data_IF_707646303690
#
_entry.id   IF_707646303690
#
_cell.length_a   1.000
_cell.length_b   1.000
_cell.length_c   1.000
_cell.angle_alpha   90.00
_cell.angle_beta   90.00
_cell.angle_gamma   90.00
#
_symmetry.space_group_name_H-M   'P 1'
#
loop_
_entity.id
_entity.type
_entity.pdbx_description
1 polymer ?
#
# COMPACT_ATOMS: atom_id res chain seq x y z
N UNK A 1 39.21 -30.50 -31.70
CA UNK A 1 39.54 -28.94 -31.52
C UNK A 1 37.90 -28.15 -30.77
N UNK A 2 37.52 -28.46 -29.73
CA UNK A 2 36.05 -28.20 -29.23
C UNK A 2 36.50 -27.50 -28.13
N UNK A 3 37.84 -27.11 -27.51
CA UNK A 3 37.78 -26.53 -26.28
C UNK A 3 38.42 -25.16 -26.24
N UNK A 4 38.54 -24.38 -27.37
CA UNK A 4 38.68 -23.27 -27.39
C UNK A 4 37.40 -22.40 -27.97
N UNK A 5 36.44 -22.88 -28.39
CA UNK A 5 34.97 -22.22 -28.41
C UNK A 5 34.53 -21.83 -27.16
N UNK A 6 34.51 -22.77 -26.16
CA UNK A 6 33.97 -21.91 -24.69
C UNK A 6 34.90 -21.29 -23.87
N UNK A 7 36.06 -21.06 -24.45
CA UNK A 7 36.86 -20.16 -23.21
C UNK A 7 36.42 -18.39 -23.83
N UNK A 8 36.66 -18.11 -25.33
CA UNK A 8 36.24 -16.85 -25.80
C UNK A 8 34.80 -16.71 -25.94
N UNK A 9 33.96 -17.36 -25.09
CA UNK A 9 32.56 -17.61 -25.32
C UNK A 9 32.04 -16.50 -23.40
N UNK A 10 32.75 -16.38 -23.06
CA UNK A 10 32.70 -16.02 -21.48
C UNK A 10 33.34 -13.98 -21.57
N UNK A 11 34.24 -13.99 -22.29
CA UNK A 11 34.87 -12.67 -22.45
C UNK A 11 33.79 -11.10 -22.03
N UNK A 12 32.61 -11.88 -23.05
CA UNK A 12 31.43 -10.33 -22.31
C UNK A 12 30.65 -10.42 -20.90
N UNK A 13 31.36 -11.39 -20.25
CA UNK A 13 30.72 -11.16 -18.60
C UNK A 13 31.99 -10.33 -17.63
N UNK A 14 32.83 -10.01 -18.67
CA UNK A 14 33.74 -9.18 -18.15
C UNK A 14 33.64 -7.61 -18.61
N UNK A 15 32.87 -7.55 -19.38
CA UNK A 15 32.40 -6.42 -20.02
C UNK A 15 31.54 -5.75 -19.34
N UNK A 16 31.74 -4.38 -17.91
CA UNK A 16 31.05 -4.06 -16.92
C UNK A 16 29.97 -3.72 -17.65
N UNK A 17 29.54 -3.02 -18.94
CA UNK A 17 28.11 -2.63 -19.30
C UNK A 17 27.17 -3.69 -19.49
N UNK A 18 27.17 -5.11 -19.63
CA UNK A 18 26.68 -6.14 -19.85
C UNK A 18 25.49 -6.63 -18.23
N UNK A 19 26.10 -6.22 -16.87
CA UNK A 19 25.59 -6.42 -15.80
C UNK A 19 24.75 -5.05 -15.54
N UNK A 20 25.10 -3.97 -16.56
CA UNK A 20 23.68 -3.03 -16.47
C UNK A 20 22.29 -3.41 -17.14
N UNK A 21 22.66 -4.47 -18.12
CA UNK A 21 21.15 -5.08 -18.37
C UNK A 21 20.17 -5.70 -17.40
N UNK A 22 20.64 -6.55 -16.73
CA UNK A 22 20.01 -7.22 -15.64
C UNK A 22 19.85 -6.41 -14.47
N UNK A 23 20.64 -5.91 -14.02
CA UNK A 23 21.19 -4.69 -12.79
C UNK A 23 19.91 -3.73 -12.91
N UNK A 24 19.92 -3.15 -13.81
CA UNK A 24 18.64 -1.52 -14.02
C UNK A 24 17.49 -1.85 -13.66
N UNK A 25 16.87 -3.48 -14.52
CA UNK A 25 15.37 -3.35 -14.41
C UNK A 25 15.21 -4.11 -13.25
N UNK A 26 16.22 -5.26 -12.28
CA UNK A 26 16.14 -5.82 -11.53
C UNK A 26 15.96 -4.56 -9.95
N UNK A 27 16.93 -3.99 -10.14
CA UNK A 27 16.33 -2.53 -9.47
C UNK A 27 15.02 -1.46 -9.80
N UNK A 28 14.29 -1.72 -10.72
CA UNK A 28 13.48 -1.18 -11.06
C UNK A 28 12.52 -2.02 -10.48
N UNK A 29 12.50 -3.17 -10.85
CA UNK A 29 11.41 -4.49 -10.12
C UNK A 29 11.31 -4.13 -8.94
N UNK A 30 12.54 -4.22 -8.09
CA UNK A 30 12.85 -4.38 -6.72
C UNK A 30 11.65 -2.78 -5.63
N UNK A 31 11.89 -1.51 -6.64
CA UNK A 31 11.47 -0.63 -6.05
C UNK A 31 9.52 -0.82 -6.55
N UNK A 32 9.49 -0.58 -7.48
CA UNK A 32 8.30 -1.19 -7.97
C UNK A 32 7.28 -2.37 -6.98
N UNK A 33 7.79 -3.83 -6.60
CA UNK A 33 7.69 -4.53 -5.96
C UNK A 33 7.57 -4.33 -4.24
N UNK A 34 8.47 -3.21 -3.92
CA UNK A 34 8.27 -3.09 -2.43
C UNK A 34 6.85 -2.66 -1.99
N UNK A 35 6.41 -4.08 -1.39
CA UNK A 35 4.51 -3.98 -1.12
C UNK A 35 4.54 -2.84 0.30
N UNK A 36 3.47 -1.92 -0.26
CA UNK A 36 3.66 -0.70 1.14
C UNK A 36 3.84 -1.19 2.06
N UNK A 37 3.73 -0.55 3.16
CA UNK A 37 3.66 -1.04 4.90
C UNK A 37 2.78 -0.27 5.37
N UNK A 38 2.06 -0.56 6.41
CA UNK A 38 0.54 0.28 6.91
C UNK A 38 0.62 -0.01 8.70
N UNK A 39 0.97 1.08 9.11
CA UNK A 39 0.83 0.99 10.15
C UNK A 39 -0.72 1.25 11.02
N UNK A 40 -1.16 1.30 11.85
CA UNK A 40 -1.96 1.86 12.88
C UNK A 40 -1.30 2.11 14.01
N UNK A 41 -1.68 3.50 14.91
CA UNK A 41 -1.72 3.63 16.22
C UNK A 41 -3.02 3.88 16.94
N UNK A 42 -3.11 4.20 17.78
CA UNK A 42 -3.99 4.17 18.47
C UNK A 42 -5.29 5.28 18.35
N UNK A 43 -4.55 5.98 17.72
CA UNK A 43 -5.27 7.88 16.52
C UNK A 43 -5.12 7.93 15.32
N UNK A 44 -4.30 7.20 14.72
CA UNK A 44 -4.01 7.05 13.03
C UNK A 44 -3.50 5.83 12.90
N UNK A 45 -3.55 6.19 11.52
CA UNK A 45 -3.13 5.23 10.38
C UNK A 45 -1.98 6.08 9.27
N UNK A 46 -0.92 5.28 9.23
CA UNK A 46 -0.08 4.90 8.18
C UNK A 46 0.27 4.37 7.12
N UNK A 47 0.32 4.91 5.61
CA UNK A 47 0.06 4.43 4.45
C UNK A 47 1.62 4.82 3.91
N UNK A 48 2.75 4.02 3.78
CA UNK A 48 4.20 4.74 3.56
C UNK A 48 4.59 6.42 4.25
N UNK A 49 4.81 7.02 3.17
CA UNK A 49 4.76 8.52 3.38
C UNK A 49 3.57 9.19 3.89
N UNK A 50 2.14 8.49 3.71
CA UNK A 50 1.11 9.80 3.99
C UNK A 50 0.36 8.96 5.60
N UNK A 51 0.01 9.43 6.47
CA UNK A 51 -0.98 9.33 7.31
C UNK A 51 -2.05 10.27 7.66
N UNK A 52 -3.25 9.82 8.06
CA UNK A 52 -4.36 10.22 8.77
C UNK A 52 -4.85 9.62 10.14
N UNK A 53 -5.61 10.93 10.51
CA UNK A 53 -6.08 10.72 12.12
C UNK A 53 -7.14 10.13 11.55
N UNK A 54 -7.47 8.85 12.25
CA UNK A 54 -8.96 7.85 12.29
C UNK A 54 -10.38 9.00 13.02
N UNK A 55 -9.85 9.13 14.11
CA UNK A 55 -10.61 9.55 14.68
C UNK A 55 -11.42 10.93 14.42
N UNK A 56 -10.61 11.99 13.69
CA UNK A 56 -10.87 13.09 13.17
C UNK A 56 -10.90 13.02 11.56
N UNK A 57 -11.83 11.70 11.00
CA UNK A 57 -12.10 11.48 9.91
C UNK A 57 -13.12 12.41 9.34
N UNK A 58 -13.31 13.18 7.91
CA UNK A 58 -13.79 13.55 7.74
C UNK A 58 -14.57 13.07 6.30
N UNK A 59 -13.87 12.30 5.11
CA UNK A 59 -14.12 11.46 4.29
C UNK A 59 -13.51 10.16 4.31
N UNK A 60 -14.38 8.98 3.96
CA UNK A 60 -14.05 7.40 4.16
C UNK A 60 -14.68 7.11 2.78
N UNK A 61 -14.45 6.69 1.96
CA UNK A 61 -14.79 6.11 0.65
C UNK A 61 -14.26 4.94 0.37
N UNK A 62 -14.58 3.33 0.21
CA UNK A 62 -13.92 2.13 -0.08
C UNK A 62 -14.50 2.23 -1.65
N UNK A 63 -12.88 2.08 -2.15
CA UNK A 63 -13.00 2.11 -4.00
C UNK A 63 -12.47 0.56 -4.14
N UNK A 64 -13.19 0.17 -4.96
CA UNK A 64 -12.93 -1.59 -5.68
C UNK A 64 -12.38 -0.95 -7.03
N UNK A 65 -10.98 -1.75 -7.23
CA UNK A 65 -9.84 -1.73 -7.66
C UNK A 65 -9.72 -3.40 -8.35
N UNK A 66 -10.52 -3.67 -9.26
CA UNK A 66 -10.05 -5.11 -9.52
C UNK A 66 -10.37 -5.81 -8.60
N UNK A 67 -9.24 -7.01 -7.97
CA UNK A 67 -10.00 -8.09 -6.98
C UNK A 67 -9.84 -7.26 -5.85
N UNK A 68 -9.21 -6.25 -5.68
CA UNK A 68 -8.53 -5.83 -4.44
C UNK A 68 -9.35 -4.31 -3.78
N UNK A 69 -9.67 -4.25 -2.69
CA UNK A 69 -10.21 -3.16 -2.20
C UNK A 69 -9.34 -1.95 -1.47
N UNK A 70 -9.50 -0.62 -2.19
CA UNK A 70 -8.91 0.12 -1.59
C UNK A 70 -9.72 1.02 -0.89
N UNK A 71 -9.14 1.19 0.60
CA UNK A 71 -9.56 2.44 1.10
C UNK A 71 -9.07 4.01 1.30
N UNK A 72 -9.93 4.42 1.01
CA UNK A 72 -10.11 5.78 0.59
C UNK A 72 -10.21 6.84 2.00
N UNK A 73 -9.56 7.87 2.63
CA UNK A 73 -10.11 8.27 4.04
C UNK A 73 -8.98 10.23 3.70
N UNK A 74 -9.72 10.87 4.45
CA UNK A 74 -9.49 12.32 4.06
C UNK A 74 -9.44 12.64 5.52
N UNK A 75 -8.58 13.02 6.74
CA UNK A 75 -9.24 13.73 7.54
C UNK A 75 -9.39 15.48 7.84
N UNK A 76 -9.61 15.87 9.05
CA UNK A 76 -10.19 17.16 9.49
C UNK A 76 -8.98 18.25 9.14
N UNK A 77 -7.52 17.69 9.22
CA UNK A 77 -6.45 18.66 8.34
C UNK A 77 -6.01 18.56 7.19
N UNK A 78 -6.96 17.78 6.39
CA UNK A 78 -6.66 17.37 5.10
C UNK A 78 -5.39 16.57 4.48
N UNK A 79 -5.05 15.85 5.23
CA UNK A 79 -4.42 14.94 5.15
C UNK A 79 -4.86 13.98 4.23
N UNK A 80 -4.43 12.84 3.52
CA UNK A 80 -5.12 11.79 2.63
C UNK A 80 -4.77 10.80 2.55
N UNK A 81 -5.19 9.66 2.86
CA UNK A 81 -4.52 8.39 1.86
C UNK A 81 -5.53 7.76 1.24
N UNK A 82 -4.98 7.59 -0.04
CA UNK A 82 -5.90 7.63 -1.55
C UNK A 82 -6.03 5.67 -1.64
N UNK A 83 -4.56 4.77 -0.91
CA UNK A 83 -4.21 3.92 -1.40
C UNK A 83 -4.26 2.15 -0.22
N UNK A 84 -5.11 2.62 0.87
CA UNK A 84 -4.30 1.94 1.59
C UNK A 84 -5.58 0.47 1.02
N UNK A 85 -4.75 -0.97 0.93
CA UNK A 85 -4.82 -2.04 0.48
C UNK A 85 -6.03 -2.42 2.01
N UNK A 86 -7.62 -3.13 1.51
CA UNK A 86 -8.31 -3.08 2.54
C UNK A 86 -7.97 -5.01 3.03
N UNK A 87 -7.25 -5.47 1.95
CA UNK A 87 -6.86 -7.09 2.53
C UNK A 87 -5.42 -6.94 3.29
N UNK A 88 -4.37 -6.03 2.58
CA UNK A 88 -3.19 -5.50 4.22
C UNK A 88 -3.76 -5.52 5.11
N UNK A 89 -4.29 -4.66 5.62
CA UNK A 89 -5.05 -4.04 6.60
C UNK A 89 -5.76 -5.42 7.73
N UNK A 90 -6.88 -6.02 6.68
CA UNK A 90 -7.27 -6.90 7.22
C UNK A 90 -6.45 -8.41 7.71
N UNK A 91 -5.11 -8.17 6.95
CA UNK A 91 -4.29 -9.40 7.26
C UNK A 91 -3.70 -9.08 8.69
N UNK A 92 -3.65 -7.70 9.24
CA UNK A 92 -2.97 -7.94 10.84
C UNK A 92 -4.76 -7.41 11.53
N UNK A 93 -5.09 -8.44 12.24
CA UNK A 93 -6.10 -8.52 12.64
C UNK A 93 -5.79 -6.84 14.05
N UNK A 94 -4.79 -6.62 14.85
CA UNK A 94 -4.86 -5.36 15.76
C UNK A 94 -5.02 -4.33 14.42
N UNK A 95 -4.32 -4.54 13.83
CA UNK A 95 -4.63 -2.90 12.87
C UNK A 95 -5.80 -3.42 12.44
N UNK A 96 -6.26 -4.04 12.20
CA UNK A 96 -7.73 -3.80 11.46
C UNK A 96 -8.88 -3.18 12.82
N UNK A 97 -8.56 -3.98 14.12
CA UNK A 97 -9.29 -3.88 14.72
C UNK A 97 -9.26 -1.72 15.28
N UNK A 98 -7.37 -1.40 15.28
CA UNK A 98 -7.99 0.40 15.52
C UNK A 98 -8.16 0.59 14.44
N UNK A 99 -8.27 0.11 13.36
CA UNK A 99 -8.90 1.20 12.08
C UNK A 99 -10.40 1.02 12.44
N UNK A 100 -10.77 -0.18 12.64
CA UNK A 100 -12.33 -0.07 12.46
C UNK A 100 -13.20 0.34 13.52
N UNK A 101 -12.41 0.36 14.96
CA UNK A 101 -12.81 1.31 16.10
C UNK A 101 -12.55 2.80 15.50
N UNK A 102 -11.38 2.96 14.97
CA UNK A 102 -11.27 4.69 15.12
C UNK A 102 -12.52 5.00 13.91
N UNK A 103 -12.85 4.03 12.64
CA UNK A 103 -13.72 5.05 11.53
C UNK A 103 -15.30 4.93 12.21
N UNK A 104 -15.43 3.73 13.43
CA UNK A 104 -16.87 3.71 13.82
C UNK A 104 -17.35 4.44 14.95
N UNK A 105 -16.14 4.91 15.63
CA UNK A 105 -15.87 6.32 15.93
C UNK A 105 -16.22 7.84 15.31
N UNK A 106 -15.21 8.06 14.30
CA UNK A 106 -15.56 9.01 13.35
C UNK A 106 -17.07 9.36 12.80
N UNK A 107 -17.24 8.06 12.45
CA UNK A 107 -19.04 8.28 11.99
C UNK A 107 -20.08 8.60 12.65
N UNK A 108 -20.50 7.32 14.07
CA UNK A 108 -21.08 7.91 14.81
C UNK A 108 -20.54 9.12 15.44
N UNK A 109 -19.33 9.63 15.52
CA UNK A 109 -19.64 11.26 15.94
C UNK A 109 -19.94 12.27 15.24
N UNK A 110 -20.40 11.99 13.62
CA UNK A 110 -21.31 12.43 12.74
C UNK A 110 -20.23 13.52 11.90
N UNK A 111 -18.45 13.25 12.21
CA UNK A 111 -17.46 13.80 11.79
C UNK A 111 -16.94 13.63 10.29
N UNK A 112 -17.44 12.06 9.87
CA UNK A 112 -17.48 11.37 8.73
C UNK A 112 -18.02 11.32 8.20
N UNK A 113 -18.54 11.71 6.83
CA UNK A 113 -19.88 11.02 5.87
C UNK A 113 -19.40 9.96 5.34
N UNK A 114 -19.58 8.77 5.53
CA UNK A 114 -19.10 7.12 4.98
C UNK A 114 -20.09 7.30 3.78
N UNK A 115 -19.91 6.83 2.51
CA UNK A 115 -20.39 6.72 1.50
C UNK A 115 -21.24 4.86 1.41
N UNK A 116 -22.53 5.20 0.75
CA UNK A 116 -23.66 4.23 0.64
C UNK A 116 -22.68 3.17 0.65
N UNK A 117 -21.81 2.22 -0.25
CA UNK A 117 -20.75 1.24 -0.27
C UNK A 117 -20.01 1.01 0.62
N UNK A 118 -19.32 1.86 1.46
CA UNK A 118 -18.83 1.76 2.67
C UNK A 118 -19.46 1.45 3.82
N UNK A 119 -21.01 2.10 4.15
CA UNK A 119 -21.59 2.07 5.09
C UNK A 119 -22.19 -0.15 4.95
N UNK A 120 -22.56 -0.48 3.51
CA UNK A 120 -22.67 -2.11 3.47
C UNK A 120 -21.31 -2.85 3.46
N UNK A 121 -20.11 -2.32 3.39
CA UNK A 121 -18.91 -3.19 3.84
C UNK A 121 -18.74 -3.34 4.66
N UNK A 122 -18.75 -2.31 5.63
CA UNK A 122 -18.30 -2.19 7.15
C UNK A 122 -19.24 -2.41 7.99
N UNK A 123 -20.53 -2.66 7.94
CA UNK A 123 -21.44 -2.58 8.37
C UNK A 123 -22.03 -2.15 9.74
N UNK A 124 -21.86 -0.71 9.19
CA UNK A 124 -22.27 0.59 9.83
C UNK A 124 -23.88 1.08 9.57
#
# INVERSE_FOLDING_TARGET
MAMTAIAHGFEWLHLWFFWLVPVLPSIGMYFSMKKGWVAAGARWVQNREKYVEIYDLRYVEIKVSGNNQMLRMTDGSGRKIRSLSLLDAQTNPALWDLLYNGIRHSVASGKASPSRKTRNILDL
#
